data_IF_758739766306
#
_entry.id   IF_758739766306
#
_cell.length_a   1.000
_cell.length_b   1.000
_cell.length_c   1.000
_cell.angle_alpha   90.00
_cell.angle_beta   90.00
_cell.angle_gamma   90.00
#
_symmetry.space_group_name_H-M   'P 1'
#
loop_
_entity.id
_entity.type
_entity.pdbx_description
1 polymer ?
#
# COMPACT_ATOMS: atom_id res chain seq x y z
N UNK A 1 1.89 -3.33 -6.56
CA UNK A 1 1.72 -2.69 -5.50
C UNK A 1 0.80 -1.77 -5.33
N UNK A 2 -0.18 -1.27 -4.53
CA UNK A 2 -1.47 -0.41 -4.87
C UNK A 2 -1.52 0.32 -3.21
N UNK A 3 -1.64 1.56 -3.45
CA UNK A 3 -2.10 2.67 -1.93
C UNK A 3 -3.88 2.32 -1.55
N UNK A 4 -3.98 1.74 -0.19
CA UNK A 4 -5.35 1.77 0.59
C UNK A 4 -5.34 3.35 1.06
N UNK A 5 -6.38 4.00 0.45
CA UNK A 5 -6.89 5.42 0.38
C UNK A 5 -6.18 6.24 -0.06
N UNK A 6 -5.19 6.39 -0.71
CA UNK A 6 -4.03 7.07 -1.45
C UNK A 6 -4.97 7.87 -2.66
N UNK A 7 -6.40 7.01 -3.49
CA UNK A 7 -7.27 7.60 -4.46
C UNK A 7 -8.03 9.10 -4.31
N UNK A 8 -8.15 8.99 -2.27
CA UNK A 8 -8.65 10.47 -2.08
C UNK A 8 -8.08 11.62 -1.98
N UNK A 9 -6.49 11.34 -2.33
CA UNK A 9 -5.77 12.64 -2.40
C UNK A 9 -4.64 12.86 -3.37
N UNK A 10 -3.81 13.39 -3.40
CA UNK A 10 -2.74 13.61 -4.32
C UNK A 10 -1.17 12.79 -4.11
N UNK A 11 -1.65 12.02 -3.00
CA UNK A 11 -0.71 10.84 -2.71
C UNK A 11 -0.61 9.78 -3.94
N UNK A 12 -2.24 9.59 -4.58
CA UNK A 12 -2.48 8.74 -5.65
C UNK A 12 -1.69 8.79 -6.93
N UNK A 13 -0.85 9.91 -7.24
CA UNK A 13 -0.39 10.26 -7.89
C UNK A 13 1.09 10.19 -7.67
N UNK A 14 2.24 10.70 -6.38
CA UNK A 14 3.11 10.57 -5.82
C UNK A 14 3.22 8.80 -5.42
N UNK A 15 2.21 8.04 -4.99
CA UNK A 15 2.34 6.64 -4.91
C UNK A 15 3.11 5.84 -6.58
N UNK A 16 2.41 6.50 -7.05
CA UNK A 16 2.24 5.45 -8.27
C UNK A 16 3.64 6.53 -9.41
N UNK A 17 4.38 7.64 -9.18
CA UNK A 17 5.41 7.94 -9.47
C UNK A 17 6.42 7.46 -8.93
N UNK A 18 6.36 7.41 -7.73
CA UNK A 18 7.71 6.92 -6.82
C UNK A 18 7.23 5.06 -7.34
N UNK A 19 6.17 4.67 -7.27
CA UNK A 19 6.40 2.93 -8.14
C UNK A 19 7.30 2.71 -9.51
N UNK A 20 6.80 3.50 -10.09
CA UNK A 20 7.22 4.05 -11.53
C UNK A 20 8.51 4.06 -11.32
N UNK A 21 9.33 4.74 -10.87
CA UNK A 21 10.69 5.16 -10.43
C UNK A 21 11.64 4.23 -10.14
N UNK A 22 10.73 3.07 -9.61
CA UNK A 22 11.50 1.88 -8.75
C UNK A 22 11.67 0.65 -10.24
N UNK A 23 10.39 0.95 -11.56
CA UNK A 23 10.22 0.06 -12.58
C UNK A 23 8.99 -1.04 -11.95
N UNK A 24 8.56 -0.55 -10.74
CA UNK A 24 7.02 -1.01 -10.76
C UNK A 24 6.09 -1.19 -10.65
N UNK A 25 5.02 -1.62 -11.19
CA UNK A 25 3.53 -1.18 -11.22
C UNK A 25 3.10 -1.54 -10.35
N UNK A 26 1.91 0.01 -10.10
CA UNK A 26 1.12 0.59 -9.57
C UNK A 26 -0.07 0.54 -10.17
N UNK A 27 -1.38 -0.35 -9.43
CA UNK A 27 -2.48 -0.97 -10.03
C UNK A 27 -3.81 -0.03 -8.51
N UNK A 28 -4.72 0.01 -9.52
CA UNK A 28 -5.76 0.47 -8.70
C UNK A 28 -6.36 0.06 -7.25
N UNK A 29 -6.15 0.71 -6.14
CA UNK A 29 -6.77 -0.15 -4.95
C UNK A 29 -7.85 -1.53 -5.38
N UNK A 30 -7.69 -2.29 -4.52
CA UNK A 30 -8.16 -3.38 -4.84
C UNK A 30 -8.95 -3.62 -3.61
N UNK A 31 -10.16 -4.36 -3.66
CA UNK A 31 -11.35 -4.81 -2.70
C UNK A 31 -11.71 -3.63 -2.13
N UNK A 32 -12.14 -2.83 -2.44
CA UNK A 32 -12.23 -1.20 -1.83
C UNK A 32 -13.90 -0.71 -1.05
N UNK A 33 -14.58 -2.15 -1.48
CA UNK A 33 -16.03 -2.48 -0.90
C UNK A 33 -15.64 -3.13 0.45
N UNK A 34 -14.53 -3.58 0.58
CA UNK A 34 -13.96 -4.15 2.09
C UNK A 34 -13.74 -2.87 3.36
N UNK A 35 -13.40 -1.84 3.19
CA UNK A 35 -13.62 -0.62 3.33
C UNK A 35 -11.93 -0.52 3.95
N UNK A 36 -11.47 -0.84 3.76
CA UNK A 36 -9.73 -1.03 4.46
C UNK A 36 -9.29 0.40 4.76
N UNK A 37 -9.76 1.56 4.08
CA UNK A 37 -9.12 2.46 4.14
C UNK A 37 -9.54 3.43 5.86
N UNK A 38 -10.91 2.59 6.48
CA UNK A 38 -11.06 2.62 7.57
C UNK A 38 -10.72 1.40 8.73
N UNK A 39 -9.64 0.88 8.25
CA UNK A 39 -9.02 -0.72 8.93
C UNK A 39 -8.35 -0.52 9.65
N UNK A 40 -7.42 0.84 9.60
CA UNK A 40 -5.93 0.76 10.10
C UNK A 40 -5.60 2.33 10.05
N UNK A 41 -4.70 2.62 10.53
CA UNK A 41 -4.12 3.90 11.71
C UNK A 41 -4.41 4.77 10.67
N UNK A 42 -4.15 4.57 9.39
CA UNK A 42 -4.65 5.82 8.61
C UNK A 42 -6.25 6.84 8.22
N UNK A 43 -6.91 5.41 9.06
CA UNK A 43 -8.05 6.26 8.94
C UNK A 43 -8.20 7.17 10.01
N UNK A 44 -7.61 7.22 11.30
CA UNK A 44 -7.52 8.24 12.04
C UNK A 44 -7.00 10.24 11.65
N UNK A 45 -5.75 9.35 10.81
CA UNK A 45 -5.27 10.98 9.63
C UNK A 45 -6.37 11.05 8.71
N UNK A 46 -7.27 10.69 7.53
CA UNK A 46 -8.43 10.93 6.79
C UNK A 46 -9.33 11.80 7.67
N UNK A 47 -9.72 11.27 9.00
CA UNK A 47 -10.57 11.68 9.38
C UNK A 47 -10.08 12.82 10.62
N UNK A 48 -9.04 13.18 10.66
CA UNK A 48 -8.45 14.70 11.19
C UNK A 48 -8.13 15.41 9.86
N UNK A 49 -8.95 15.60 8.43
CA UNK A 49 -8.41 16.02 7.56
C UNK A 49 -6.93 15.96 6.89
N UNK A 50 -5.97 14.81 7.23
CA UNK A 50 -4.55 14.97 6.63
C UNK A 50 -4.44 13.48 5.76
N UNK A 51 -4.66 14.06 4.39
CA UNK A 51 -4.28 13.13 3.48
C UNK A 51 -2.89 11.96 3.88
N UNK A 52 -3.98 10.90 3.82
CA UNK A 52 -2.58 9.28 4.58
C UNK A 52 -2.98 8.26 3.20
N UNK A 53 -2.01 7.32 3.39
CA UNK A 53 -2.17 5.97 2.26
C UNK A 53 -1.25 4.99 3.52
N UNK A 54 -1.86 3.94 3.24
CA UNK A 54 -1.71 2.43 4.18
C UNK A 54 -0.97 1.72 2.46
N UNK A 55 0.41 1.45 2.45
CA UNK A 55 0.96 0.98 1.27
C UNK A 55 1.08 -0.71 1.73
N UNK A 56 0.66 -1.10 0.28
CA UNK A 56 0.08 -2.23 0.42
C UNK A 56 1.01 -3.39 -0.74
N UNK A 57 1.02 -4.67 -0.64
CA UNK A 57 2.18 -5.36 -1.64
C UNK A 57 0.75 -5.21 -2.76
N UNK A 58 1.58 -5.90 -3.92
CA UNK A 58 1.26 -6.28 -5.35
C UNK A 58 0.38 -7.30 -5.18
N UNK A 59 -0.39 -7.64 -6.19
CA UNK A 59 -0.38 -9.33 -6.20
C UNK A 59 -0.43 -10.29 -7.44
N UNK A 60 1.09 -10.26 -7.85
CA UNK A 60 1.68 -11.05 -8.90
C UNK A 60 3.63 -10.47 -8.03
N UNK A 61 4.47 -11.68 -8.49
CA UNK A 61 5.69 -12.02 -7.82
C UNK A 61 6.24 -11.92 -9.21
N UNK A 62 7.25 -11.28 -9.67
CA UNK A 62 8.31 -11.40 -11.02
C UNK A 62 8.72 -12.68 -10.45
N UNK A 63 8.39 -13.30 -11.52
CA UNK A 63 9.31 -14.56 -11.96
C UNK A 63 8.98 -15.88 -11.13
N UNK A 64 7.18 -15.64 -10.40
CA UNK A 64 6.46 -16.58 -10.09
C UNK A 64 5.38 -16.89 -10.82
N UNK A 65 4.77 -18.13 -10.58
CA UNK A 65 3.61 -17.78 -11.37
C UNK A 65 2.38 -17.04 -11.04
N UNK A 66 1.33 -16.45 -11.74
CA UNK A 66 0.63 -15.00 -11.35
C UNK A 66 -0.15 -15.32 -10.44
N UNK A 67 -0.35 -16.30 -9.92
CA UNK A 67 -1.19 -16.92 -8.72
C UNK A 67 -0.44 -17.54 -7.64
N UNK A 68 0.67 -17.08 -7.86
CA UNK A 68 1.75 -17.10 -6.48
C UNK A 68 1.43 -16.59 -5.18
N UNK A 69 1.44 -15.11 -5.60
CA UNK A 69 0.92 -14.17 -4.49
C UNK A 69 -0.56 -14.33 -3.67
N UNK A 70 -1.26 -14.64 -4.56
CA UNK A 70 -3.00 -15.11 -4.12
C UNK A 70 -2.57 -16.56 -3.15
N UNK A 71 -2.37 -17.53 -3.56
CA UNK A 71 -2.08 -18.96 -2.85
C UNK A 71 -1.52 -18.38 -1.32
N UNK A 72 0.26 -17.35 -1.61
CA UNK A 72 0.19 -17.14 -0.28
C UNK A 72 -0.34 -16.61 0.62
N UNK A 73 -1.08 -15.41 0.21
CA UNK A 73 -1.96 -14.51 1.15
C UNK A 73 -3.15 -15.55 1.16
N UNK A 74 -3.85 -16.74 0.83
CA UNK A 74 -4.65 -17.42 0.98
C UNK A 74 -4.43 -18.25 2.43
N UNK A 75 -3.26 -18.96 2.14
CA UNK A 75 -2.78 -19.82 2.91
C UNK A 75 -2.11 -18.95 4.31
N UNK A 76 -2.01 -17.73 3.99
CA UNK A 76 -1.01 -17.31 5.05
C UNK A 76 -2.67 -16.52 6.38
N UNK A 77 -3.58 -16.13 5.40
CA UNK A 77 -5.10 -15.93 6.00
C UNK A 77 -5.70 -17.00 6.87
N UNK A 78 -5.72 -18.19 6.42
CA UNK A 78 -6.59 -18.73 6.35
C UNK A 78 -5.67 -19.90 8.28
N UNK A 79 -4.15 -19.71 8.03
CA UNK A 79 -3.38 -21.17 8.85
C UNK A 79 -2.63 -20.21 10.23
N UNK A 80 -2.16 -18.69 9.30
CA UNK A 80 -1.09 -18.22 10.52
C UNK A 80 -1.98 -16.69 11.13
N UNK A 81 -2.54 -15.85 10.20
CA UNK A 81 -3.08 -14.47 10.38
C UNK A 81 -3.69 -14.70 12.12
N UNK A 82 -3.58 -13.68 12.98
CA UNK A 82 -3.93 -13.70 14.58
C UNK A 82 -4.18 -14.92 15.18
N UNK A 83 -3.02 -15.69 14.95
CA UNK A 83 -2.70 -16.43 15.94
C UNK A 83 -1.46 -17.34 16.25
N UNK A 84 -0.69 -18.19 17.61
CA UNK A 84 0.55 -17.77 17.45
C UNK A 84 1.32 -18.69 16.68
N UNK A 85 0.50 -18.88 15.40
CA UNK A 85 1.56 -19.38 14.27
C UNK A 85 1.79 -18.23 13.22
N UNK A 86 1.75 -17.00 13.48
CA UNK A 86 1.97 -15.99 13.16
C UNK A 86 3.62 -15.63 13.84
N UNK A 87 4.90 -16.43 13.23
CA UNK A 87 5.95 -16.39 13.48
C UNK A 87 6.70 -16.29 12.02
N UNK A 88 8.06 -15.39 12.15
CA UNK A 88 8.98 -15.40 11.02
C UNK A 88 9.57 -16.76 10.93
N UNK A 89 9.27 -17.55 9.59
CA UNK A 89 9.90 -18.80 9.04
C UNK A 89 11.09 -18.65 8.50
N UNK A 90 11.90 -19.69 8.80
CA UNK A 90 13.39 -19.39 7.85
C UNK A 90 13.96 -19.29 6.66
N UNK A 91 12.68 -20.13 6.11
CA UNK A 91 12.79 -19.96 4.07
C UNK A 91 11.98 -18.72 3.56
N UNK A 92 11.43 -17.40 4.61
CA UNK A 92 10.54 -16.78 4.17
C UNK A 92 11.80 -15.44 2.72
N UNK A 93 10.90 -15.26 2.22
CA UNK A 93 11.69 -14.42 1.02
C UNK A 93 11.33 -13.23 1.67
N UNK A 94 12.40 -12.17 1.85
CA UNK A 94 11.81 -10.83 2.54
C UNK A 94 11.93 -9.92 1.17
N UNK A 95 12.26 -10.41 -0.41
CA UNK A 95 12.85 -9.20 -1.16
C UNK A 95 11.77 -8.09 -1.66
N UNK A 96 10.51 -8.79 -1.05
CA UNK A 96 9.25 -8.13 -1.23
C UNK A 96 9.06 -7.31 -0.26
N UNK A 97 9.24 -7.30 1.23
CA UNK A 97 9.35 -6.38 2.51
C UNK A 97 10.32 -5.39 1.89
N UNK A 98 11.62 -5.71 1.53
CA UNK A 98 12.51 -4.97 1.24
C UNK A 98 12.03 -3.99 0.17
N UNK A 99 11.24 -4.33 -0.78
CA UNK A 99 10.90 -3.36 -2.21
C UNK A 99 9.58 -2.28 -1.28
N UNK A 100 8.98 -3.01 -0.62
CA UNK A 100 8.05 -1.81 -0.38
C UNK A 100 8.80 -0.84 0.45
N UNK A 101 9.86 -1.02 1.74
CA UNK A 101 10.40 -0.18 1.82
C UNK A 101 11.33 1.09 1.36
N UNK A 102 11.65 -0.06 -0.55
CA UNK A 102 12.41 1.48 -0.52
C UNK A 102 11.15 2.34 -2.08
N UNK A 103 9.81 1.55 -1.85
CA UNK A 103 8.88 2.58 -2.10
C UNK A 103 8.79 3.09 -1.88
N UNK A 104 8.10 3.14 0.05
CA UNK A 104 8.57 4.36 1.04
C UNK A 104 9.01 5.34 1.24
N UNK A 105 10.87 4.44 0.94
CA UNK A 105 11.65 5.64 0.76
C UNK A 105 11.84 6.96 -0.37
N UNK A 106 11.08 6.09 -1.32
CA UNK A 106 11.04 7.21 -2.73
C UNK A 106 9.62 8.11 -2.56
N UNK A 107 8.59 7.86 -1.54
CA UNK A 107 7.40 8.55 -1.33
C UNK A 107 7.86 9.60 -0.73
N UNK A 108 8.98 9.22 0.11
CA UNK A 108 9.59 10.21 1.49
C UNK A 108 10.13 11.33 0.23
N UNK A 109 10.88 10.79 -0.52
CA UNK A 109 11.97 11.87 -1.38
C UNK A 109 11.35 12.57 -2.47
N UNK A 110 10.35 11.88 -2.69
CA UNK A 110 9.30 12.73 -3.52
C UNK A 110 8.47 14.43 -2.57
N UNK A 111 7.93 13.80 -1.46
CA UNK A 111 7.28 14.57 -0.96
C UNK A 111 7.90 15.76 -0.03
N UNK A 112 9.42 15.22 0.15
CA UNK A 112 10.80 16.27 0.44
C UNK A 112 10.77 17.40 -0.05
N UNK A 113 10.64 17.13 -1.83
CA UNK A 113 11.07 17.99 -3.07
C UNK A 113 9.83 18.99 -3.60
N UNK A 114 8.67 18.63 -2.76
CA UNK A 114 7.25 18.86 -3.29
C UNK A 114 7.31 20.46 -2.63
N UNK A 115 6.26 21.03 -3.12
CA UNK A 115 6.48 22.43 -2.94
C UNK A 115 4.99 22.75 -1.70
N UNK A 116 4.65 21.89 -1.78
CA UNK A 116 3.07 21.64 -1.53
C UNK A 116 3.00 20.44 -1.06
N UNK A 117 2.17 20.22 0.57
CA UNK A 117 1.68 19.57 1.45
C UNK A 117 0.59 18.71 0.16
N UNK A 118 0.59 17.41 0.41
CA UNK A 118 -0.54 16.62 -0.29
C UNK A 118 -2.04 17.49 -0.15
N UNK A 119 -3.16 17.23 -0.96
CA UNK A 119 -4.57 17.78 -0.85
C UNK A 119 -5.07 16.67 -0.78
N UNK A 120 -6.43 16.48 -0.19
CA UNK A 120 -7.58 15.35 -0.88
C UNK A 120 -8.02 16.09 -2.35
N UNK A 121 -8.13 15.22 -2.87
CA UNK A 121 -9.05 15.41 -4.36
C UNK A 121 -10.50 16.06 -3.67
N UNK A 122 -10.98 17.21 -5.18
CA UNK A 122 -12.85 17.53 -5.13
C UNK A 122 -13.36 16.60 -4.52
N UNK A 123 -12.94 15.63 -4.96
CA UNK A 123 -14.57 13.78 -5.13
C UNK A 123 -14.01 13.18 -3.37
N UNK A 124 -13.12 13.79 -2.98
CA UNK A 124 -13.03 12.78 -1.62
C UNK A 124 -14.06 13.20 -0.49
N UNK A 125 -14.83 12.14 0.53
CA UNK A 125 -15.38 12.96 1.29
C UNK A 125 -14.62 13.09 2.42
N UNK A 126 -13.46 12.94 2.53
CA UNK A 126 -12.22 13.39 3.49
C UNK A 126 -12.09 15.06 3.52
N UNK A 127 -12.43 15.77 2.15
CA UNK A 127 -12.46 16.87 1.46
C UNK A 127 -12.89 17.75 2.79
N UNK A 128 -13.06 18.34 3.42
CA UNK A 128 -13.65 19.65 4.02
C UNK A 128 -13.64 21.07 3.63
#
# INVERSE_FOLDING_TARGET
>A
MYGIGAKHSDLDDICRQAAANLGLRYIPEREGHLGYAFRSDQASFLRAGIPAVWLHEGITSRGQDPDWIKVKTDDYKKNRYHKVTDEMEPDWDLRGTVQIARWAEEIISLLSEAKTVPQFKPTSSFRR
#
